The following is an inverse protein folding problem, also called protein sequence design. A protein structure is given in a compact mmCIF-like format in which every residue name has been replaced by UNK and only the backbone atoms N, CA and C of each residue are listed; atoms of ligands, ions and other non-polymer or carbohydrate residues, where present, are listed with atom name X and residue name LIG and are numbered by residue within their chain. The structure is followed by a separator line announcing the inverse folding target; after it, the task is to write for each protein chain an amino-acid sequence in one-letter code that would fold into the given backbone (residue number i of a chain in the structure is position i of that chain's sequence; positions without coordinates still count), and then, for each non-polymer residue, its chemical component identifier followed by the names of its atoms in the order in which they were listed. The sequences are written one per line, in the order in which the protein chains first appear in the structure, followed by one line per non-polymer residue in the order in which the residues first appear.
data_IF_864582762361
#
_entry.id   IF_864582762361
#
_cell.length_a   1.000
_cell.length_b   1.000
_cell.length_c   1.000
_cell.angle_alpha   90.00
_cell.angle_beta   90.00
_cell.angle_gamma   90.00
#
_symmetry.space_group_name_H-M   'P 1'
#
loop_
_entity.id
_entity.type
_entity.pdbx_description
1 polymer ?
#
# COMPACT_ATOMS: atom_id res chain seq x y z
N UNK A 1 -9.11 23.55 10.58
CA UNK A 1 -8.51 22.89 9.07
C UNK A 1 -8.12 21.50 9.54
N UNK A 2 -7.99 20.77 10.96
CA UNK A 2 -7.58 19.97 11.25
C UNK A 2 -8.88 18.85 11.03
N UNK A 3 -10.11 19.00 11.36
CA UNK A 3 -10.63 17.64 11.62
C UNK A 3 -11.53 17.03 10.05
N UNK A 4 -11.18 18.78 9.27
CA UNK A 4 -11.97 18.22 7.56
C UNK A 4 -11.02 17.38 6.84
N UNK A 5 -9.59 17.35 7.05
CA UNK A 5 -8.55 16.70 6.32
C UNK A 5 -8.61 14.88 7.17
N UNK A 6 -8.77 14.71 8.43
CA UNK A 6 -9.18 14.20 8.82
C UNK A 6 -9.93 13.18 8.57
N UNK A 7 -11.33 13.51 8.49
CA UNK A 7 -12.56 12.88 7.98
C UNK A 7 -12.77 12.44 6.55
N UNK A 8 -11.76 13.48 5.91
CA UNK A 8 -11.31 13.00 4.12
C UNK A 8 -9.80 11.72 3.82
N UNK A 9 -9.91 11.87 5.03
CA UNK A 9 -8.44 10.52 5.00
C UNK A 9 -9.08 9.76 5.37
N UNK A 10 -9.88 8.96 6.17
CA UNK A 10 -10.91 8.38 6.44
C UNK A 10 -11.60 7.73 5.69
N UNK A 11 -12.31 8.73 5.02
CA UNK A 11 -13.31 8.20 4.42
C UNK A 11 -12.19 7.93 2.94
N UNK A 12 -11.63 8.33 2.38
CA UNK A 12 -10.79 7.51 1.23
C UNK A 12 -9.63 5.95 1.64
N UNK A 13 -9.69 5.96 3.18
CA UNK A 13 -9.59 5.11 3.67
C UNK A 13 -10.78 3.54 3.19
N UNK A 14 -11.77 4.10 4.03
CA UNK A 14 -12.95 3.19 3.79
C UNK A 14 -13.67 3.06 2.14
N UNK A 15 -13.00 3.69 1.03
CA UNK A 15 -13.61 3.66 -0.05
C UNK A 15 -12.82 2.69 -0.35
N UNK A 16 -11.18 2.71 -0.12
CA UNK A 16 -10.47 1.11 -0.99
C UNK A 16 -10.70 0.02 -0.62
N UNK A 17 -11.63 0.17 0.70
CA UNK A 17 -11.75 -1.22 1.32
C UNK A 17 -12.10 -2.21 0.45
N UNK A 18 -13.36 -1.74 -0.29
CA UNK A 18 -13.44 -2.67 -1.51
C UNK A 18 -12.81 -3.67 -2.71
N UNK A 19 -11.86 -2.75 -2.84
CA UNK A 19 -10.91 -2.99 -3.58
C UNK A 19 -9.83 -3.67 -3.62
N UNK A 20 -9.28 -3.27 -1.97
CA UNK A 20 -8.56 -4.12 -0.90
C UNK A 20 -9.10 -5.27 -0.94
N UNK A 21 -9.83 -5.85 -0.33
CA UNK A 21 -10.74 -7.33 -0.31
C UNK A 21 -10.87 -8.26 -1.55
N UNK A 22 -11.14 -7.28 -2.62
CA UNK A 22 -10.99 -7.97 -4.14
C UNK A 22 -9.71 -8.63 -4.19
N UNK A 23 -8.46 -7.67 -4.17
CA UNK A 23 -7.01 -7.88 -4.20
C UNK A 23 -6.48 -9.12 -3.30
N UNK A 24 -6.88 -9.02 -2.18
CA UNK A 24 -6.71 -9.88 -0.93
C UNK A 24 -7.21 -11.38 -1.72
N UNK A 25 -8.30 -11.44 -2.24
CA UNK A 25 -8.96 -12.84 -2.87
C UNK A 25 -8.38 -13.09 -3.95
N UNK A 26 -8.59 -12.43 -4.99
CA UNK A 26 -7.25 -12.62 -5.77
C UNK A 26 -6.07 -13.35 -5.75
N UNK A 27 -5.69 -12.50 -5.07
CA UNK A 27 -4.24 -13.25 -4.28
C UNK A 27 -3.96 -14.56 -3.66
N UNK A 28 -5.37 -15.05 -3.32
CA UNK A 28 -5.35 -16.03 -1.88
C UNK A 28 -4.37 -17.43 -2.59
N UNK A 29 -4.34 -17.75 -3.64
CA UNK A 29 -4.08 -18.93 -4.34
C UNK A 29 -2.52 -18.68 -3.95
N UNK A 30 -1.90 -18.04 -3.35
CA UNK A 30 -0.35 -17.24 -3.26
C UNK A 30 0.10 -17.39 -1.50
N UNK A 31 -0.88 -17.65 -0.67
CA UNK A 31 -1.06 -17.88 0.69
C UNK A 31 -0.80 -18.65 1.05
N UNK A 32 0.20 -19.17 1.88
CA UNK A 32 -0.06 -20.39 2.83
C UNK A 32 -1.05 -20.16 3.46
N UNK A 33 -1.43 -21.41 4.50
CA UNK A 33 -2.27 -22.17 5.05
C UNK A 33 -2.26 -20.80 6.42
N UNK A 34 -1.64 -20.49 6.78
CA UNK A 34 -1.45 -19.48 8.00
C UNK A 34 -1.66 -18.20 6.99
N UNK A 35 -1.31 -17.56 6.53
CA UNK A 35 -1.17 -16.46 5.64
C UNK A 35 -2.38 -15.80 5.13
N UNK A 36 -3.43 -17.13 4.69
CA UNK A 36 -4.64 -17.18 3.97
C UNK A 36 -5.70 -17.05 6.19
N UNK A 37 -5.37 -17.37 6.91
CA UNK A 37 -5.64 -16.76 7.99
C UNK A 37 -5.81 -15.55 8.64
N UNK A 38 -4.31 -14.96 8.03
CA UNK A 38 -4.40 -13.44 8.32
C UNK A 38 -5.27 -12.82 7.73
N UNK A 39 -5.02 -13.55 6.10
CA UNK A 39 -5.72 -12.38 5.50
C UNK A 39 -7.15 -12.32 5.98
N UNK A 40 -7.76 -13.56 5.94
CA UNK A 40 -8.87 -13.92 6.55
C UNK A 40 -9.44 -13.16 7.89
N UNK A 41 -8.37 -12.69 8.52
CA UNK A 41 -8.99 -12.73 9.79
C UNK A 41 -8.88 -10.58 9.74
N UNK A 42 -7.71 -9.63 8.38
CA UNK A 42 -7.77 -8.60 8.31
C UNK A 42 -8.88 -8.21 7.25
N UNK A 43 -9.32 -9.23 6.87
CA UNK A 43 -10.57 -9.05 5.47
C UNK A 43 -11.91 -8.76 6.43
N UNK A 44 -12.18 -9.78 7.53
CA UNK A 44 -12.92 -9.65 8.67
C UNK A 44 -12.93 -8.23 9.41
N UNK A 45 -12.04 -7.26 9.46
CA UNK A 45 -11.60 -5.85 10.27
C UNK A 45 -11.72 -4.98 9.37
N UNK A 46 -11.47 -5.20 7.92
CA UNK A 46 -11.70 -4.18 6.92
C UNK A 46 -13.17 -3.94 6.49
N UNK A 47 -14.06 -5.31 6.39
CA UNK A 47 -15.60 -4.88 6.14
C UNK A 47 -16.22 -4.58 7.73
N UNK A 48 -15.81 -4.70 8.50
CA UNK A 48 -16.20 -4.28 10.35
C UNK A 48 -15.42 -2.31 10.36
N UNK A 49 -15.08 -1.89 9.18
CA UNK A 49 -14.22 -0.83 8.93
C UNK A 49 -12.98 -0.52 10.61
N UNK A 50 -12.65 -1.46 11.11
CA UNK A 50 -11.72 -1.12 12.24
C UNK A 50 -10.09 -2.03 12.16
N UNK A 51 -9.80 -1.05 10.79
CA UNK A 51 -8.81 -0.82 10.27
C UNK A 51 -7.52 0.08 10.50
N UNK A 52 -7.94 1.39 11.64
CA UNK A 52 -6.80 2.39 11.83
C UNK A 52 -5.93 2.10 12.88
N UNK A 53 -5.95 0.48 13.28
CA UNK A 53 -4.90 0.23 14.39
C UNK A 53 -3.13 0.09 13.84
N UNK A 54 -1.92 0.53 14.24
CA UNK A 54 -1.09 0.24 13.82
C UNK A 54 -0.65 -1.10 13.36
N UNK A 55 -1.34 -2.21 13.76
CA UNK A 55 -1.19 -3.45 13.49
C UNK A 55 -1.82 -3.57 11.74
N UNK A 56 -2.87 -2.86 12.32
CA UNK A 56 -3.87 -3.19 10.83
C UNK A 56 -2.26 -2.64 9.48
N UNK A 57 -1.58 -1.75 9.48
CA UNK A 57 -0.32 -1.30 9.00
C UNK A 57 0.63 -2.36 8.72
N UNK A 58 0.83 -2.41 9.83
CA UNK A 58 1.79 -3.73 9.96
C UNK A 58 1.52 -4.92 9.67
N UNK A 59 0.10 -5.35 9.36
CA UNK A 59 0.08 -6.85 8.91
C UNK A 59 -0.48 -6.64 7.39
N UNK A 60 -0.65 -5.52 6.82
CA UNK A 60 -0.70 -5.16 5.57
C UNK A 60 0.40 -5.05 4.77
N UNK A 61 1.87 -4.33 5.40
CA UNK A 61 3.17 -4.44 5.48
C UNK A 61 3.74 -6.10 5.43
N UNK A 62 3.96 -6.70 6.30
CA UNK A 62 4.32 -8.03 6.37
C UNK A 62 3.15 -9.05 5.11
N UNK A 63 1.89 -8.83 4.69
CA UNK A 63 1.38 -9.54 3.85
C UNK A 63 1.72 -9.03 2.15
N UNK A 64 2.64 -7.54 1.90
CA UNK A 64 2.94 -7.41 0.64
C UNK A 64 4.12 -7.40 0.96
N UNK A 65 4.99 -7.16 1.68
CA UNK A 65 6.64 -7.58 1.16
C UNK A 65 6.81 -8.41 0.66
N UNK A 66 6.17 -9.88 0.52
CA UNK A 66 6.82 -11.00 -0.08
C UNK A 66 6.65 -10.34 -1.43
N UNK A 67 5.58 -10.07 -1.89
CA UNK A 67 5.02 -9.92 -3.12
C UNK A 67 5.81 -8.66 -3.81
N UNK A 68 6.35 -7.52 -2.85
CA UNK A 68 6.71 -6.40 -3.49
C UNK A 68 8.07 -6.81 -3.83
N UNK A 69 9.30 -7.71 -3.11
CA UNK A 69 10.07 -8.17 -3.35
C UNK A 69 10.22 -8.82 -4.46
N UNK A 70 8.96 -9.73 -4.83
CA UNK A 70 9.22 -10.59 -6.42
C UNK A 70 9.20 -8.85 -7.43
N UNK A 71 8.05 -8.16 -7.32
CA UNK A 71 7.82 -7.22 -8.48
C UNK A 71 8.93 -6.43 -8.67
N UNK A 72 10.35 -6.32 -7.17
CA UNK A 72 11.45 -5.39 -7.26
C UNK A 72 12.72 -6.22 -8.24
N UNK A 73 12.18 -7.69 -8.32
CA UNK A 73 12.74 -8.74 -8.82
C UNK A 73 12.73 -8.70 -10.23
N UNK A 74 11.26 -8.42 -10.64
CA UNK A 74 11.07 -8.44 -12.16
C UNK A 74 11.20 -7.16 -12.90
N UNK A 75 11.90 -6.18 -12.18
CA UNK A 75 12.98 -5.48 -13.57
C UNK A 75 13.80 -5.45 -14.23
N UNK A 76 13.93 -5.56 -15.05
CA UNK A 76 15.01 -5.77 -16.52
C UNK A 76 15.25 -4.22 -17.04
N UNK A 77 17.00 -3.87 -17.06
CA UNK A 77 17.47 -3.12 -17.87
C UNK A 77 18.07 -4.27 -19.40
N UNK A 78 17.20 -3.75 -20.86
CA UNK A 78 18.37 -3.62 -21.97
C UNK A 78 18.99 -2.43 -22.42
N UNK A 79 19.51 -2.91 -23.61
CA UNK A 79 19.83 -2.17 -24.52
C UNK A 79 19.21 -2.32 -25.74
N UNK A 80 18.31 -1.16 -26.24
CA UNK A 80 17.84 -1.01 -27.90
C UNK A 80 18.78 -0.11 -28.17
N UNK A 81 18.80 -0.60 -29.74
CA UNK A 81 19.47 -0.25 -30.84
C UNK A 81 19.16 0.40 -31.96
N UNK A 82 18.83 1.81 -32.27
CA UNK A 82 18.23 2.80 -33.44
C UNK A 82 19.02 2.08 -33.96
N UNK A 83 18.86 1.45 -35.52
CA UNK A 83 18.89 0.96 -36.48
C UNK A 83 18.85 2.41 -37.55
N UNK A 84 18.64 3.70 -37.20
CA UNK A 84 18.08 4.79 -37.97
C UNK A 84 19.26 6.38 -37.51
N UNK A 85 20.13 5.73 -36.17
CA UNK A 85 21.12 6.99 -36.23
C UNK A 85 22.27 6.39 -35.85
N UNK A 86 23.22 7.40 -36.35
CA UNK A 86 24.85 7.50 -36.10
C UNK A 86 25.50 7.21 -34.43
N UNK A 87 24.78 7.38 -33.78
CA UNK A 87 25.29 6.90 -32.19
C UNK A 87 24.58 5.95 -31.49
N UNK A 88 25.29 5.16 -30.86
CA UNK A 88 24.57 3.98 -30.79
C UNK A 88 23.51 3.98 -29.57
N UNK A 89 22.42 2.83 -29.16
CA UNK A 89 21.60 2.79 -28.54
C UNK A 89 21.37 3.88 -27.53
N UNK A 90 20.30 2.97 -26.50
CA UNK A 90 19.62 3.21 -24.75
C UNK A 90 19.47 2.21 -24.32
N UNK A 91 19.77 2.68 -23.31
CA UNK A 91 19.26 1.38 -22.19
C UNK A 91 18.06 1.72 -21.76
N UNK A 92 17.06 0.83 -21.46
CA UNK A 92 15.62 1.24 -21.39
C UNK A 92 15.45 0.12 -19.84
N UNK A 93 14.88 0.72 -19.12
CA UNK A 93 13.99 -0.51 -17.89
C UNK A 93 12.92 -0.75 -17.83
N UNK A 94 12.17 -2.04 -17.53
CA UNK A 94 11.37 -2.03 -18.24
C UNK A 94 10.94 -2.98 -16.78
N UNK A 95 9.49 -3.34 -16.55
CA UNK A 95 9.02 -4.58 -15.51
C UNK A 95 8.55 -5.48 -16.73
N UNK A 96 8.77 -6.48 -16.17
CA UNK A 96 8.64 -7.90 -16.99
C UNK A 96 7.31 -7.99 -16.88
N UNK A 97 5.98 -8.66 -17.86
CA UNK A 97 5.02 -8.38 -17.99
C UNK A 97 3.87 -9.54 -16.82
N UNK A 98 5.11 -10.71 -16.49
CA UNK A 98 4.34 -11.26 -15.08
C UNK A 98 4.66 -10.08 -13.49
N UNK A 99 5.41 -9.89 -12.95
CA UNK A 99 5.32 -8.62 -11.98
C UNK A 99 4.42 -7.19 -12.60
N UNK A 100 4.78 -6.67 -14.02
CA UNK A 100 3.73 -5.62 -13.96
C UNK A 100 2.04 -6.06 -13.66
N UNK A 101 1.86 -7.75 -13.49
CA UNK A 101 0.54 -7.80 -13.59
C UNK A 101 0.26 -7.71 -11.66
N UNK A 102 1.36 -8.65 -11.30
CA UNK A 102 1.11 -8.68 -9.80
C UNK A 102 1.55 -7.16 -8.92
N UNK A 103 1.87 -6.10 -9.87
CA UNK A 103 2.07 -5.09 -9.33
C UNK A 103 0.62 -4.45 -9.38
N UNK A 104 -0.39 -4.72 -10.40
CA UNK A 104 -1.64 -4.45 -10.81
C UNK A 104 -2.50 -4.57 -10.03
N UNK A 105 -2.17 -6.06 -9.44
CA UNK A 105 -3.08 -6.69 -8.92
C UNK A 105 -2.90 -6.32 -7.28
N UNK A 106 -1.73 -5.79 -6.74
CA UNK A 106 -1.48 -5.67 -5.28
C UNK A 106 -1.77 -4.12 -5.04
N UNK A 107 -1.85 -3.36 -6.22
CA UNK A 107 -2.11 -1.64 -6.37
C UNK A 107 -3.06 -1.84 -5.31
N UNK A 108 -3.93 -1.98 -5.44
CA UNK A 108 -5.14 -1.76 -4.49
C UNK A 108 -4.66 -1.95 -2.67
N UNK A 109 -4.07 -2.26 -2.47
CA UNK A 109 -3.49 -2.93 -0.96
C UNK A 109 -2.32 -1.39 -0.77
N UNK A 110 -1.37 -1.38 -1.89
CA UNK A 110 -0.22 -0.02 -1.44
C UNK A 110 -1.04 1.07 -0.98
N UNK A 111 -2.39 1.22 -1.99
CA UNK A 111 -3.50 2.78 -1.97
C UNK A 111 -3.90 2.34 -0.71
N UNK A 112 -4.39 1.53 0.39
CA UNK A 112 -5.18 1.51 0.90
C UNK A 112 -4.09 1.23 2.49
N UNK A 113 -3.16 1.11 2.08
CA UNK A 113 -1.56 0.98 3.26
C UNK A 113 -1.39 2.86 3.39
N UNK A 114 -0.87 3.11 2.19
CA UNK A 114 -0.82 4.57 2.38
C UNK A 114 -1.94 5.76 2.93
N UNK A 115 -3.16 5.23 2.71
CA UNK A 115 -4.43 5.68 3.42
C UNK A 115 -4.02 5.70 5.06
N UNK A 116 -4.00 4.58 5.23
CA UNK A 116 -3.83 4.18 6.49
C UNK A 116 -2.67 4.77 7.24
N UNK A 117 -1.76 4.62 6.93
CA UNK A 117 -0.30 5.42 7.43
C UNK A 117 -0.85 6.92 7.36
N UNK A 118 -1.52 7.56 6.46
CA UNK A 118 -1.79 9.41 6.27
C UNK A 118 -2.46 9.63 7.33
N UNK A 119 -3.93 8.90 7.67
CA UNK A 119 -4.61 8.21 8.80
C UNK A 119 -4.33 8.58 10.32
N UNK A 120 -2.83 7.52 10.16
CA UNK A 120 -1.71 7.66 11.74
C UNK A 120 -1.04 9.08 11.45
N UNK A 121 -0.15 9.44 10.53
CA UNK A 121 0.20 10.83 11.02
C UNK A 121 -0.24 11.91 10.95
N UNK A 122 -1.88 12.13 10.45
CA UNK A 122 -2.83 13.35 10.97
C UNK A 122 -2.95 12.54 12.26
N UNK A 123 -3.32 11.84 12.43
CA UNK A 123 -3.68 11.69 14.08
C UNK A 123 -2.50 12.04 15.38
N UNK A 124 -1.53 11.34 14.77
CA UNK A 124 -0.09 11.91 15.72
C UNK A 124 0.18 13.48 15.39
N UNK A 125 0.15 14.14 14.48
CA UNK A 125 0.38 15.29 14.39
C UNK A 125 -0.32 15.75 15.04
N UNK A 126 -1.93 15.87 15.59
CA UNK A 126 -3.01 16.72 16.39
C UNK A 126 -2.40 16.46 17.69
N UNK A 127 -2.36 15.12 18.11
CA UNK A 127 -1.66 14.73 19.26
C UNK A 127 -0.21 15.31 20.08
N UNK A 128 0.58 15.86 19.00
CA UNK A 128 1.81 16.89 19.03
C UNK A 128 0.93 18.12 19.48
N UNK A 129 0.25 18.54 18.56
CA UNK A 129 -0.20 19.97 18.53
C UNK A 129 -1.25 20.51 20.01
N UNK A 130 -1.96 19.37 20.57
CA UNK A 130 -2.68 19.62 21.99
C UNK A 130 -1.14 19.49 22.87
N UNK A 131 -0.56 18.40 23.17
CA UNK A 131 0.60 18.47 23.77
C UNK A 131 1.48 19.84 24.19
N UNK A 132 1.80 20.46 22.65
CA UNK A 132 2.46 21.50 22.73
C UNK A 132 1.72 23.10 23.49
N UNK A 133 0.22 22.96 23.18
CA UNK A 133 -0.64 23.75 23.25
C UNK A 133 -0.73 23.80 25.15
N UNK A 134 -0.96 22.59 26.04
CA UNK A 134 -0.93 22.40 26.83
C UNK A 134 0.56 22.53 27.38
N UNK A 135 1.69 22.57 27.25
CA UNK A 135 2.91 22.93 27.76
C UNK A 135 2.66 24.46 28.01
N UNK A 136 2.31 25.58 26.73
CA UNK A 136 2.46 26.72 26.81
C UNK A 136 2.15 27.33 27.90
N UNK A 137 0.82 27.08 28.16
CA UNK A 137 -0.09 27.22 28.75
C UNK A 137 0.08 27.15 30.84
N UNK A 138 1.14 26.54 30.84
CA UNK A 138 1.97 26.20 31.98
C UNK A 138 3.20 27.33 32.23
#
# INVERSE_FOLDING_TARGET
MSDDQMETAILRALELVPAANTALNDLDHRFDSRERWRVHEFCGRLDAGKIFEDRDIYDLEDLLAPIQAEIELGWMTHWVHDENHAAGGWSETILLPAAAELEAKTRPLSLLRDALVLVRNLRRTEDVLIKMLEQRHR
#
